data_IF_680089363991
#
_entry.id   IF_680089363991
#
_cell.length_a   1.000
_cell.length_b   1.000
_cell.length_c   1.000
_cell.angle_alpha   90.00
_cell.angle_beta   90.00
_cell.angle_gamma   90.00
#
_symmetry.space_group_name_H-M   'P 1'
#
loop_
_entity.id
_entity.type
_entity.pdbx_description
1 polymer ?
#
# COMPACT_ATOMS: atom_id res chain seq x y z
N UNK A 1 26.55 -0.72 -0.58
CA UNK A 1 25.91 -1.49 0.06
C UNK A 1 24.97 -2.23 -0.55
N UNK A 2 24.31 -3.48 -1.00
CA UNK A 2 23.33 -3.84 -1.93
C UNK A 2 22.68 -4.95 -0.77
N UNK A 3 21.38 -4.70 -0.61
CA UNK A 3 20.44 -5.30 0.43
C UNK A 3 20.52 -7.30 0.09
N UNK A 4 20.82 -7.19 -1.21
CA UNK A 4 20.73 -8.63 -2.25
C UNK A 4 19.67 -9.53 -1.28
N UNK A 5 19.72 -10.73 -0.85
CA UNK A 5 18.61 -11.88 -0.63
C UNK A 5 18.14 -11.52 0.78
N UNK A 6 18.55 -10.00 1.32
CA UNK A 6 17.69 -10.17 3.15
C UNK A 6 16.20 -10.51 3.20
N UNK A 7 16.04 -9.72 2.13
CA UNK A 7 14.28 -9.96 2.17
C UNK A 7 13.34 -10.41 0.77
N UNK A 8 12.70 -10.42 0.45
CA UNK A 8 11.13 -10.49 -0.19
C UNK A 8 10.86 -8.83 -0.82
N UNK A 9 10.78 -8.57 -1.75
CA UNK A 9 11.31 -7.27 -2.34
C UNK A 9 9.86 -7.20 -3.17
N UNK A 10 8.57 -6.61 -3.38
CA UNK A 10 7.54 -5.95 -4.49
C UNK A 10 7.13 -4.86 -4.75
N UNK A 11 7.62 -4.19 -6.21
CA UNK A 11 7.00 -3.26 -6.05
C UNK A 11 5.40 -2.83 -5.82
N UNK A 12 4.88 -1.91 -5.67
CA UNK A 12 3.35 -1.98 -5.49
C UNK A 12 3.05 -1.87 -7.06
N UNK A 13 1.57 -2.11 -7.14
CA UNK A 13 0.95 -2.52 -8.21
C UNK A 13 1.52 -0.82 -8.68
N UNK A 14 1.27 -0.86 -10.66
CA UNK A 14 1.43 -0.12 -11.48
C UNK A 14 0.03 0.96 -11.29
N UNK A 15 0.20 2.20 -12.10
CA UNK A 15 -0.70 3.08 -11.67
C UNK A 15 -2.35 2.94 -12.78
N UNK A 16 -2.15 2.13 -13.44
CA UNK A 16 -3.12 1.47 -14.40
C UNK A 16 -4.17 0.61 -13.29
N UNK A 17 -3.31 -0.47 -12.75
CA UNK A 17 -4.05 -1.37 -11.95
C UNK A 17 -5.04 -1.09 -10.74
N UNK A 18 -4.98 0.27 -10.15
CA UNK A 18 -5.61 1.23 -9.42
C UNK A 18 -6.40 2.40 -9.44
N UNK A 19 -7.46 2.69 -10.08
CA UNK A 19 -7.79 3.81 -10.57
C UNK A 19 -9.11 4.43 -9.46
N UNK A 20 -8.85 5.68 -9.33
CA UNK A 20 -9.72 7.04 -8.37
C UNK A 20 -11.38 6.12 -8.33
N UNK A 21 -11.72 5.44 -9.54
CA UNK A 21 -13.13 4.73 -9.76
C UNK A 21 -13.28 3.77 -9.59
N UNK A 22 -12.39 3.02 -9.14
CA UNK A 22 -12.30 1.86 -8.27
C UNK A 22 -12.55 2.03 -6.72
N UNK A 23 -12.27 2.93 -6.11
CA UNK A 23 -12.55 3.16 -4.78
C UNK A 23 -13.95 3.38 -4.36
N UNK A 24 -14.39 2.23 -3.00
CA UNK A 24 -15.95 2.49 -2.86
C UNK A 24 -15.79 3.34 -1.66
N UNK A 25 -16.83 3.54 -0.87
CA UNK A 25 -16.63 4.23 0.35
C UNK A 25 -16.69 2.99 1.37
N UNK A 26 -16.03 3.48 2.94
CA UNK A 26 -15.98 2.66 4.00
C UNK A 26 -16.85 1.87 3.95
N UNK A 27 -16.79 0.29 4.51
CA UNK A 27 -17.81 -0.33 4.50
C UNK A 27 -16.86 -1.41 5.52
N UNK A 28 -17.48 -2.33 6.37
CA UNK A 28 -17.55 -3.99 7.10
C UNK A 28 -16.35 -4.88 6.15
N UNK A 29 -17.02 -4.64 4.91
CA UNK A 29 -15.95 -5.29 3.86
C UNK A 29 -15.32 -4.90 2.70
N UNK A 30 -14.97 -3.22 3.19
CA UNK A 30 -14.50 -3.00 2.21
C UNK A 30 -12.58 -2.87 2.53
N UNK A 31 -11.73 -3.15 1.81
CA UNK A 31 -10.10 -3.36 1.92
C UNK A 31 -9.54 -1.81 1.76
N UNK A 32 -8.37 -1.64 2.62
CA UNK A 32 -8.05 -0.26 2.95
C UNK A 32 -7.01 -0.16 1.69
N UNK A 33 -6.69 1.09 1.17
CA UNK A 33 -5.66 0.65 -0.08
C UNK A 33 -4.39 1.61 0.80
N UNK A 34 -3.30 0.68 0.84
CA UNK A 34 -2.03 2.13 1.40
C UNK A 34 -1.46 2.81 0.50
N UNK A 35 -1.11 4.11 1.07
CA UNK A 35 -0.65 5.21 -0.02
C UNK A 35 0.59 5.46 0.29
N UNK A 36 1.26 6.12 -0.51
CA UNK A 36 2.66 6.87 -0.38
C UNK A 36 2.94 7.79 1.44
N UNK A 37 1.62 8.22 1.32
CA UNK A 37 1.16 9.07 2.70
C UNK A 37 1.60 8.17 4.10
N UNK A 38 1.12 6.93 3.94
CA UNK A 38 1.08 5.73 4.89
C UNK A 38 2.56 5.77 5.35
N UNK A 39 3.28 5.29 4.43
CA UNK A 39 4.56 5.25 4.67
C UNK A 39 5.37 6.21 5.46
N UNK A 40 5.00 7.66 4.39
CA UNK A 40 6.13 9.17 4.76
C UNK A 40 5.76 9.29 6.23
N UNK A 41 4.39 9.73 6.47
CA UNK A 41 3.59 9.84 7.87
C UNK A 41 3.64 8.95 9.37
N UNK A 42 4.62 7.81 8.79
CA UNK A 42 4.50 6.29 9.63
C UNK A 42 3.25 6.30 10.12
N UNK A 43 2.28 6.19 9.66
CA UNK A 43 0.90 6.47 10.03
C UNK A 43 -0.01 5.07 9.01
N UNK A 44 -0.61 4.10 9.46
CA UNK A 44 -1.31 2.90 8.61
C UNK A 44 -2.79 3.27 8.72
N UNK A 45 -3.32 4.03 9.37
CA UNK A 45 -4.57 4.98 9.82
C UNK A 45 -4.88 5.65 8.72
N UNK A 46 -4.02 6.15 8.10
CA UNK A 46 -4.21 7.70 7.71
C UNK A 46 -5.12 7.21 6.12
N UNK A 47 -5.95 7.80 5.69
CA UNK A 47 -6.38 7.41 4.24
C UNK A 47 -7.43 6.91 3.98
N UNK A 48 -8.10 6.88 2.93
CA UNK A 48 -10.25 7.33 3.21
C UNK A 48 -10.07 6.47 2.00
N UNK A 49 -9.17 5.47 0.61
CA UNK A 49 -9.23 4.92 -0.26
C UNK A 49 -9.60 3.02 0.38
N UNK A 50 -10.76 2.71 -0.42
CA UNK A 50 -10.93 1.18 0.19
C UNK A 50 -11.63 0.66 -1.48
N UNK A 51 -10.98 -0.36 -1.22
CA UNK A 51 -11.93 -1.52 -2.48
C UNK A 51 -12.89 -2.55 -2.43
N UNK A 52 -13.48 -2.88 -2.89
CA UNK A 52 -13.80 -4.23 -2.71
C UNK A 52 -13.06 -5.64 -2.54
N UNK A 53 -14.01 -6.49 -1.62
CA UNK A 53 -13.21 -7.59 -1.54
C UNK A 53 -12.52 -8.37 -2.93
N UNK A 54 -13.69 -8.16 -4.12
CA UNK A 54 -13.57 -8.61 -5.48
C UNK A 54 -12.53 -8.04 -6.50
N UNK A 55 -12.61 -6.75 -5.68
CA UNK A 55 -10.67 -5.62 -6.33
C UNK A 55 -10.05 -5.94 -5.86
N UNK A 56 -10.16 -6.57 -4.50
CA UNK A 56 -8.72 -6.47 -3.59
C UNK A 56 -8.15 -8.37 -4.19
N UNK A 57 -8.77 -9.05 -4.84
CA UNK A 57 -8.51 -10.61 -4.98
C UNK A 57 -7.51 -9.89 -6.32
N UNK A 58 -7.88 -9.62 -7.23
CA UNK A 58 -7.47 -9.12 -8.38
C UNK A 58 -6.10 -8.46 -8.00
N UNK A 59 -5.90 -8.00 -6.73
CA UNK A 59 -4.39 -6.98 -6.37
C UNK A 59 -4.08 -7.84 -5.14
N UNK A 60 -4.16 -9.08 -4.42
CA UNK A 60 -3.94 -9.85 -3.52
C UNK A 60 -2.24 -9.97 -3.52
N UNK A 61 -1.81 -10.39 -5.22
CA UNK A 61 -0.22 -10.23 -4.95
C UNK A 61 0.38 -8.85 -4.26
N UNK A 62 0.07 -8.01 -3.95
CA UNK A 62 0.69 -6.98 -3.16
C UNK A 62 -0.41 -6.47 -1.84
N UNK A 63 -0.82 -7.38 -1.18
CA UNK A 63 -1.08 -7.39 0.07
C UNK A 63 -0.41 -7.12 0.61
N UNK A 64 -0.22 -6.30 2.40
CA UNK A 64 0.49 -6.13 3.20
C UNK A 64 -0.02 -6.77 4.50
N UNK A 65 0.82 -7.33 4.92
CA UNK A 65 0.56 -8.21 6.28
C UNK A 65 1.26 -7.44 7.70
N UNK A 66 0.98 -7.92 8.60
CA UNK A 66 1.86 -7.58 10.20
C UNK A 66 3.45 -7.94 10.02
N UNK A 67 3.90 -6.84 10.35
CA UNK A 67 5.49 -6.92 10.30
C UNK A 67 6.18 -6.70 9.04
N UNK A 68 5.21 -6.53 7.92
CA UNK A 68 5.75 -5.87 6.30
C UNK A 68 6.52 -4.65 6.33
N UNK A 69 7.52 -4.51 5.24
CA UNK A 69 7.84 -2.65 5.78
C UNK A 69 7.38 -2.32 4.07
N UNK A 70 7.17 -1.05 4.27
CA UNK A 70 6.43 -0.10 2.82
C UNK A 70 7.41 1.10 3.42
N UNK A 71 7.99 1.12 2.07
CA UNK A 71 9.32 2.04 1.21
C UNK A 71 8.76 2.79 0.29
N UNK A 72 8.65 4.15 1.00
CA UNK A 72 8.23 4.77 -0.40
C UNK A 72 9.59 5.69 -1.36
N UNK A 73 9.40 5.48 -2.25
CA UNK A 73 10.88 6.73 -3.56
C UNK A 73 10.54 7.89 -3.52
N UNK A 74 9.34 8.26 -2.46
CA UNK A 74 8.87 9.79 -2.78
C UNK A 74 8.96 9.85 -1.37
N UNK A 75 9.72 11.31 -0.78
CA UNK A 75 10.18 11.82 0.44
C UNK A 75 11.79 11.82 0.88
N UNK A 76 11.83 12.87 1.56
CA UNK A 76 12.92 12.55 2.54
C UNK A 76 13.45 11.37 3.57
N UNK A 77 14.88 10.95 3.20
CA UNK A 77 15.29 10.07 4.31
C UNK A 77 15.53 11.08 5.33
N UNK A 78 14.90 11.01 6.76
CA UNK A 78 15.56 12.17 7.89
C UNK A 78 14.34 12.64 8.37
N UNK A 79 12.84 12.35 8.57
CA UNK A 79 12.38 13.42 9.40
C UNK A 79 12.22 12.72 10.60
N UNK A 80 12.56 13.16 11.41
CA UNK A 80 12.62 13.06 13.27
C UNK A 80 11.15 13.46 13.74
#
# INVERSE_FOLDING_TARGET
MRLGNLAQYKKGPFGSSITKAMFIPDSPTAIKVYEQKNAINKNASLGKYFVSSEKYETLKGFEVLPNDIIVSCAGTIGET
#
